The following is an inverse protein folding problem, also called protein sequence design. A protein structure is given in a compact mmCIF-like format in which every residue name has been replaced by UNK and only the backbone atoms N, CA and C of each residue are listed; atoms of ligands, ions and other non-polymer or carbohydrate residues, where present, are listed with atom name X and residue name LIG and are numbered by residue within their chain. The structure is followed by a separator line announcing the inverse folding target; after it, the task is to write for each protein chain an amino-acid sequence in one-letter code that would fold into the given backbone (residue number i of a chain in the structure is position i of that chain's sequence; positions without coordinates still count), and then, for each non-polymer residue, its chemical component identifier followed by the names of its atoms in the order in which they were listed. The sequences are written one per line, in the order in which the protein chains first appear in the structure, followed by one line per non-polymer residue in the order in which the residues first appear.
data_IF_952968911070
#
_entry.id   IF_952968911070
#
_cell.length_a   1.000
_cell.length_b   1.000
_cell.length_c   1.000
_cell.angle_alpha   90.00
_cell.angle_beta   90.00
_cell.angle_gamma   90.00
#
_symmetry.space_group_name_H-M   'P 1'
#
loop_
_entity.id
_entity.type
_entity.pdbx_description
1 polymer ?
#
# COMPACT_ATOMS: atom_id res chain seq x y z
N UNK A 1 3.98 19.90 5.48
CA UNK A 1 5.58 19.46 6.27
C UNK A 1 6.56 19.59 5.89
N UNK A 2 7.45 20.36 6.72
CA UNK A 2 8.52 20.46 6.36
C UNK A 2 9.66 19.02 7.54
N UNK A 3 9.61 18.09 7.61
CA UNK A 3 10.88 17.34 8.21
C UNK A 3 11.87 18.23 8.94
N UNK A 4 11.42 17.99 10.58
CA UNK A 4 12.14 19.08 11.42
C UNK A 4 14.07 18.35 11.16
N UNK A 5 14.14 16.93 10.69
CA UNK A 5 15.43 16.20 10.17
C UNK A 5 15.11 15.96 9.14
N UNK A 6 16.17 16.05 7.96
CA UNK A 6 16.38 15.86 6.72
C UNK A 6 16.73 13.65 6.74
N UNK A 7 17.32 13.39 7.90
CA UNK A 7 17.09 11.74 8.21
C UNK A 7 16.00 11.05 8.81
N UNK A 8 15.07 11.81 8.98
CA UNK A 8 14.13 11.20 9.78
C UNK A 8 12.53 10.40 8.37
N UNK A 9 12.62 9.18 8.79
CA UNK A 9 11.63 8.18 7.60
C UNK A 9 10.43 8.79 7.53
N UNK A 10 9.15 8.78 6.14
CA UNK A 10 8.27 9.60 5.92
C UNK A 10 7.48 8.90 5.25
N UNK A 11 6.89 7.52 5.87
CA UNK A 11 6.54 6.32 5.38
C UNK A 11 4.40 6.74 5.00
N UNK A 12 4.34 6.22 4.23
CA UNK A 12 2.63 6.60 4.03
C UNK A 12 1.92 4.98 3.78
N UNK A 13 0.77 4.78 4.64
CA UNK A 13 0.13 3.67 5.03
C UNK A 13 -1.15 3.49 4.41
N UNK A 14 -1.29 2.33 4.06
CA UNK A 14 -2.80 1.89 3.67
C UNK A 14 -3.07 0.80 4.21
N UNK A 15 -4.03 -0.02 3.90
CA UNK A 15 -4.44 -1.15 3.85
C UNK A 15 -5.82 -1.49 2.42
N UNK A 16 -5.24 -2.44 1.93
CA UNK A 16 -6.02 -2.99 0.74
C UNK A 16 -6.29 -4.53 1.04
N UNK A 17 -7.71 -4.54 0.35
CA UNK A 17 -8.35 -5.62 0.52
C UNK A 17 -8.83 -6.51 -0.93
N UNK A 18 -7.75 -6.83 -1.70
CA UNK A 18 -7.63 -7.51 -2.84
C UNK A 18 -8.63 -8.93 -3.11
N UNK A 19 -9.49 -9.17 -3.62
CA UNK A 19 -10.17 -10.49 -4.26
C UNK A 19 -9.50 -11.60 -5.41
N UNK A 20 -9.68 -12.68 -4.69
CA UNK A 20 -8.99 -13.77 -5.76
C UNK A 20 -9.68 -13.65 -7.37
N UNK A 21 -11.12 -12.98 -7.38
CA UNK A 21 -11.69 -12.75 -8.20
C UNK A 21 -10.99 -12.23 -9.23
N UNK A 22 -11.26 -12.81 -10.88
CA UNK A 22 -10.58 -12.07 -11.37
C UNK A 22 -10.63 -10.50 -12.02
N UNK A 23 -9.77 -9.66 -12.03
CA UNK A 23 -9.64 -8.48 -12.13
C UNK A 23 -9.42 -7.86 -13.53
N UNK A 24 -10.78 -7.76 -14.67
CA UNK A 24 -11.15 -7.70 -15.94
C UNK A 24 -10.24 -6.27 -15.94
N UNK A 25 -9.50 -6.00 -16.99
CA UNK A 25 -8.64 -4.69 -17.26
C UNK A 25 -8.49 -4.50 -18.55
N UNK A 26 -9.09 -3.20 -18.89
CA UNK A 26 -9.11 -2.78 -20.41
C UNK A 26 -7.39 -3.20 -21.09
N UNK A 27 -7.02 -3.62 -22.12
CA UNK A 27 -6.06 -3.67 -23.03
C UNK A 27 -5.71 -3.26 -24.30
N UNK A 28 -4.60 -3.53 -24.93
CA UNK A 28 -4.56 -3.25 -26.67
C UNK A 28 -4.63 -5.02 -26.94
N UNK A 29 -5.30 -5.33 -27.94
CA UNK A 29 -5.20 -6.52 -28.63
C UNK A 29 -4.79 -6.45 -29.75
N UNK A 30 -4.46 -6.89 -30.97
CA UNK A 30 -4.34 -7.09 -31.85
C UNK A 30 -5.73 -7.09 -32.95
N UNK A 31 -5.93 -6.54 -33.72
CA UNK A 31 -6.91 -5.91 -34.37
C UNK A 31 -7.08 -7.30 -35.41
N UNK A 32 -8.93 -7.81 -35.05
CA UNK A 32 -9.34 -8.89 -35.43
C UNK A 32 -9.31 -10.27 -34.23
N UNK A 33 -9.23 -9.85 -33.46
CA UNK A 33 -8.63 -11.14 -32.80
C UNK A 33 -9.54 -10.68 -31.47
N UNK A 34 -10.43 -11.94 -30.46
CA UNK A 34 -10.67 -11.89 -29.29
C UNK A 34 -9.54 -12.25 -28.12
N UNK A 35 -9.57 -12.25 -27.18
CA UNK A 35 -8.80 -12.44 -25.86
C UNK A 35 -10.05 -12.68 -24.79
N UNK A 36 -10.38 -14.31 -24.42
CA UNK A 36 -10.91 -14.92 -23.56
C UNK A 36 -10.41 -14.61 -22.51
N UNK A 37 -10.80 -14.10 -21.26
CA UNK A 37 -10.24 -14.64 -20.30
C UNK A 37 -11.34 -14.94 -19.15
N UNK A 38 -10.41 -16.13 -18.60
CA UNK A 38 -11.07 -17.14 -17.24
C UNK A 38 -11.05 -16.12 -16.20
N UNK A 39 -12.67 -16.10 -15.93
CA UNK A 39 -13.03 -15.58 -14.45
C UNK A 39 -13.28 -16.39 -13.17
N UNK A 40 -13.22 -16.18 -12.09
CA UNK A 40 -13.50 -16.84 -10.88
C UNK A 40 -14.67 -16.22 -10.57
N UNK A 41 -15.72 -16.56 -9.77
CA UNK A 41 -16.38 -15.76 -8.79
C UNK A 41 -16.06 -15.90 -7.48
N UNK A 42 -15.32 -16.33 -7.32
CA UNK A 42 -14.28 -16.54 -5.74
C UNK A 42 -14.46 -15.51 -5.05
N UNK A 43 -14.80 -15.45 -4.01
CA UNK A 43 -15.27 -14.17 -2.68
C UNK A 43 -13.96 -14.43 -1.74
N UNK A 44 -12.65 -15.41 -1.77
CA UNK A 44 -11.65 -15.53 -0.91
C UNK A 44 -10.69 -14.11 -1.24
N UNK A 45 -10.69 -13.28 0.00
CA UNK A 45 -10.58 -11.90 0.52
C UNK A 45 -8.90 -11.97 0.80
N UNK A 46 -8.17 -10.92 0.90
CA UNK A 46 -6.93 -10.98 1.51
C UNK A 46 -7.00 -9.31 2.03
N UNK A 47 -6.68 -9.44 3.19
CA UNK A 47 -6.60 -8.13 4.28
C UNK A 47 -4.86 -7.96 4.01
N UNK A 48 -4.63 -6.34 3.42
CA UNK A 48 -3.11 -6.40 3.40
C UNK A 48 -2.68 -4.76 4.04
N UNK A 49 -2.01 -4.85 5.20
CA UNK A 49 -1.73 -3.51 5.20
C UNK A 49 -0.22 -2.91 4.92
N UNK A 50 0.04 -2.34 3.92
CA UNK A 50 1.39 -1.62 3.92
C UNK A 50 1.83 -0.41 3.67
N UNK A 51 3.25 -0.17 3.92
CA UNK A 51 4.30 1.08 4.28
C UNK A 51 5.16 1.26 3.38
N UNK A 52 5.18 2.50 2.31
CA UNK A 52 6.20 2.74 1.59
C UNK A 52 6.90 4.26 2.13
N UNK A 53 8.13 4.29 1.64
CA UNK A 53 8.99 5.47 1.70
C UNK A 53 8.90 5.54 0.15
N UNK A 54 8.78 7.03 -0.15
CA UNK A 54 8.90 7.57 -1.36
C UNK A 54 10.48 7.87 -2.33
N UNK A 55 11.15 7.72 -1.26
CA UNK A 55 12.73 7.32 -1.56
C UNK A 55 13.53 5.95 -1.78
N UNK A 56 12.53 4.77 -0.98
CA UNK A 56 12.61 3.66 -1.49
C UNK A 56 11.92 2.82 -1.75
N UNK A 57 11.08 2.78 -2.83
CA UNK A 57 10.00 1.98 -3.41
C UNK A 57 9.92 0.55 -2.99
N UNK A 58 11.61 0.03 -3.52
CA UNK A 58 12.05 -0.84 -3.48
C UNK A 58 11.39 -2.30 -2.25
N UNK A 59 11.52 -1.07 -0.77
CA UNK A 59 11.71 -1.87 0.26
C UNK A 59 10.49 -1.81 0.85
N UNK A 60 9.29 -1.68 0.24
CA UNK A 60 8.13 -1.54 1.05
C UNK A 60 7.51 -2.46 2.07
N UNK A 61 7.07 -1.82 3.10
CA UNK A 61 7.06 -3.07 4.33
C UNK A 61 5.21 -3.50 4.11
N UNK A 62 5.03 -4.70 3.87
CA UNK A 62 4.10 -5.11 3.64
C UNK A 62 3.25 -6.88 4.80
N UNK A 63 2.39 -6.99 5.10
CA UNK A 63 1.88 -7.75 5.97
C UNK A 63 0.75 -7.65 5.73
N UNK A 64 0.12 -9.57 6.06
CA UNK A 64 -1.41 -9.74 5.56
C UNK A 64 -1.60 -9.90 7.06
N UNK A 65 -3.01 -9.78 7.45
CA UNK A 65 -3.65 -10.04 8.35
C UNK A 65 -5.01 -10.72 8.50
N UNK A 66 -5.80 -11.32 9.40
CA UNK A 66 -7.24 -11.82 9.14
C UNK A 66 -8.11 -10.64 9.11
N UNK A 67 -7.63 -10.12 9.90
CA UNK A 67 -8.81 -8.63 9.85
C UNK A 67 -7.79 -7.32 9.71
N UNK A 68 -8.25 -6.40 9.91
CA UNK A 68 -7.41 -4.98 10.04
C UNK A 68 -8.26 -4.04 10.57
N UNK A 69 -7.68 -4.26 12.00
CA UNK A 69 -8.60 -3.26 12.83
C UNK A 69 -6.80 -2.52 14.24
N UNK A 70 -7.43 -1.99 15.15
CA UNK A 70 -6.38 -1.13 15.80
C UNK A 70 -5.28 -1.83 16.07
N UNK A 71 -5.64 -3.45 16.75
CA UNK A 71 -4.52 -4.36 17.06
C UNK A 71 -3.30 -4.15 16.29
N UNK A 72 -3.99 -5.13 15.02
CA UNK A 72 -3.23 -5.57 13.85
C UNK A 72 -2.64 -4.20 13.64
N UNK A 73 -2.82 -2.96 13.13
CA UNK A 73 -2.49 -1.32 13.12
C UNK A 73 -1.16 -1.96 14.06
N UNK A 74 -1.44 -1.91 15.47
CA UNK A 74 -0.48 -1.61 16.15
C UNK A 74 0.84 -2.60 16.25
N UNK A 75 0.67 -4.11 15.85
CA UNK A 75 1.81 -5.06 15.27
C UNK A 75 2.06 -4.53 14.05
N UNK A 76 1.44 -3.73 13.04
CA UNK A 76 2.28 -3.33 12.08
C UNK A 76 3.14 -2.29 12.36
N UNK A 77 3.20 -1.38 13.33
CA UNK A 77 4.06 -0.14 13.80
C UNK A 77 4.96 -0.64 14.40
N UNK A 78 4.86 -1.88 15.28
CA UNK A 78 5.94 -2.59 15.90
C UNK A 78 6.77 -3.07 14.73
N UNK A 79 6.28 -3.33 13.27
CA UNK A 79 7.11 -4.34 12.27
C UNK A 79 7.66 -3.34 11.60
N UNK A 80 6.76 -1.97 11.69
CA UNK A 80 7.89 -0.50 10.80
C UNK A 80 8.54 -0.40 12.07
N UNK A 81 8.68 -0.61 12.64
CA UNK A 81 10.18 0.19 13.81
C UNK A 81 11.08 -0.83 14.19
N UNK A 82 10.61 -2.27 14.02
CA UNK A 82 12.27 -2.78 13.78
C UNK A 82 12.73 -2.72 12.45
N UNK A 83 12.54 -2.17 11.20
CA UNK A 83 13.28 -1.60 10.38
C UNK A 83 13.89 -0.41 10.43
N UNK A 84 13.34 0.76 11.61
CA UNK A 84 14.53 1.49 10.98
C UNK A 84 15.13 1.70 12.98
N UNK A 85 16.25 2.35 13.09
CA UNK A 85 17.11 2.74 14.16
C UNK A 85 16.32 3.49 15.19
N UNK A 86 16.32 2.61 17.08
CA UNK A 86 15.35 2.96 17.67
C UNK A 86 15.16 4.69 18.17
N UNK A 87 16.64 5.48 18.11
CA UNK A 87 16.01 6.35 18.24
C UNK A 87 15.76 7.99 17.07
N UNK A 88 15.71 7.19 16.09
CA UNK A 88 14.96 8.70 15.04
C UNK A 88 13.21 7.85 14.95
N UNK A 89 12.56 9.38 14.93
CA UNK A 89 11.15 8.85 14.92
C UNK A 89 10.80 8.96 13.37
N UNK A 90 9.79 8.11 13.52
CA UNK A 90 9.28 7.84 12.39
C UNK A 90 7.73 8.84 11.62
N UNK A 91 7.52 9.25 10.87
CA UNK A 91 7.11 10.25 10.43
C UNK A 91 5.64 9.22 9.69
N UNK A 92 4.24 8.67 10.25
CA UNK A 92 3.69 8.03 9.05
C UNK A 92 2.35 8.16 8.55
N UNK A 93 2.24 8.85 7.29
CA UNK A 93 0.77 9.62 6.93
C UNK A 93 -0.33 8.13 6.59
N UNK A 94 -1.62 8.65 6.97
CA UNK A 94 -2.53 7.71 6.95
C UNK A 94 -3.75 8.68 6.69
N UNK A 95 -4.53 7.34 6.06
CA UNK A 95 -6.25 7.89 6.51
C UNK A 95 -6.58 8.07 7.17
N UNK A 96 -7.98 8.67 7.07
CA UNK A 96 -8.56 8.91 8.41
C UNK A 96 -9.57 7.73 9.18
N UNK A 97 -9.41 6.30 8.58
CA UNK A 97 -10.11 5.59 9.37
C UNK A 97 -10.31 5.12 10.92
N UNK A 98 -11.68 4.84 11.46
CA UNK A 98 -11.96 4.80 12.31
C UNK A 98 -10.69 4.22 13.73
N UNK A 99 -10.40 3.35 12.95
CA UNK A 99 -9.11 2.33 13.64
C UNK A 99 -7.89 2.92 13.36
N UNK A 100 -7.47 3.65 12.62
CA UNK A 100 -6.01 4.71 12.88
C UNK A 100 -6.45 5.63 14.10
N UNK A 101 -7.96 6.25 13.88
CA UNK A 101 -8.34 7.29 15.56
C UNK A 101 -7.97 6.82 16.70
N UNK A 102 -7.93 5.09 17.00
CA UNK A 102 -8.03 4.72 18.09
C UNK A 102 -7.34 4.96 19.00
N UNK A 103 -7.62 5.51 20.59
CA UNK A 103 -6.96 5.98 21.75
C UNK A 103 -5.84 4.80 21.76
N UNK A 104 -5.40 3.52 21.48
CA UNK A 104 -4.71 2.56 22.03
C UNK A 104 -3.77 2.46 20.62
N UNK A 105 -3.80 2.66 19.70
CA UNK A 105 -3.10 3.23 18.42
C UNK A 105 -2.25 4.16 18.95
N UNK A 106 -2.77 5.29 19.44
CA UNK A 106 -2.21 6.72 19.27
C UNK A 106 -0.79 6.34 20.41
N UNK A 107 -0.95 5.70 21.71
CA UNK A 107 -0.25 5.35 22.72
C UNK A 107 1.02 4.54 22.49
N UNK A 108 0.13 3.63 21.52
CA UNK A 108 1.30 2.59 20.82
C UNK A 108 2.20 3.57 20.17
N UNK A 109 2.18 4.16 18.90
CA UNK A 109 2.46 5.01 18.14
C UNK A 109 3.74 5.97 18.85
N UNK A 110 3.58 6.35 20.19
CA UNK A 110 4.06 7.27 21.17
C UNK A 110 5.01 6.13 21.47
N UNK A 111 4.98 5.04 22.14
CA UNK A 111 5.88 4.03 22.88
C UNK A 111 6.88 3.69 21.64
N UNK A 112 6.49 3.72 20.54
CA UNK A 112 7.28 3.42 19.47
C UNK A 112 8.27 4.63 18.63
N UNK A 113 7.94 5.73 19.09
CA UNK A 113 8.91 6.50 18.72
C UNK A 113 8.00 7.32 17.36
N UNK A 114 7.11 7.15 16.95
CA UNK A 114 6.04 7.21 15.95
C UNK A 114 5.43 8.24 16.14
N UNK A 115 4.95 9.38 15.10
CA UNK A 115 4.18 10.59 14.78
C UNK A 115 3.14 10.04 13.71
N UNK A 116 1.82 10.38 13.93
CA UNK A 116 0.58 10.10 13.28
C UNK A 116 0.08 11.26 12.55
N UNK A 117 0.21 11.63 11.36
CA UNK A 117 -0.22 12.64 10.49
C UNK A 117 -1.57 12.30 9.75
N UNK A 118 -2.46 12.66 9.62
CA UNK A 118 -4.30 11.99 8.97
C UNK A 118 -3.91 12.88 7.67
N UNK A 119 -4.53 12.18 6.90
CA UNK A 119 -4.70 12.58 5.42
C UNK A 119 -6.27 13.13 5.62
N UNK A 120 -6.37 14.39 4.78
CA UNK A 120 -7.84 15.09 4.53
C UNK A 120 -8.63 13.77 4.55
N UNK A 121 -10.44 13.75 4.91
CA UNK A 121 -10.94 12.94 4.67
C UNK A 121 -11.09 13.00 3.37
N UNK A 122 -11.45 11.40 2.42
CA UNK A 122 -12.21 11.49 0.76
C UNK A 122 -10.90 12.00 -0.28
N UNK A 123 -9.36 11.92 0.47
CA UNK A 123 -8.41 12.42 -0.04
C UNK A 123 -7.58 11.23 -0.94
N UNK A 124 -7.53 10.24 -1.58
CA UNK A 124 -6.89 8.79 -1.18
C UNK A 124 -5.59 9.85 -2.43
N UNK A 125 -6.24 10.30 -3.61
CA UNK A 125 -5.05 10.35 -4.44
C UNK A 125 -4.19 11.22 -3.45
N UNK A 126 -3.77 11.63 -2.18
CA UNK A 126 -2.96 12.14 -1.52
C UNK A 126 -2.41 11.18 -0.91
N UNK A 127 -2.31 10.04 -1.06
CA UNK A 127 -1.98 8.90 -0.67
C UNK A 127 -0.74 8.27 -1.74
N UNK A 128 0.36 7.93 -2.07
CA UNK A 128 1.03 7.77 -2.57
C UNK A 128 0.97 5.87 -2.90
N UNK A 129 0.58 5.44 -1.63
CA UNK A 129 0.61 3.67 -1.76
C UNK A 129 -0.36 3.62 -2.62
N UNK A 130 -1.68 4.00 -2.88
CA UNK A 130 -2.51 3.44 -3.39
C UNK A 130 -2.22 3.42 -5.35
N UNK A 131 -0.91 3.84 -5.56
CA UNK A 131 -0.65 3.91 -6.95
C UNK A 131 0.12 2.76 -7.06
N UNK A 132 1.04 2.34 -5.58
CA UNK A 132 1.80 0.96 -5.78
C UNK A 132 0.52 -0.08 -5.75
N UNK A 133 -0.39 -0.12 -4.85
CA UNK A 133 -1.72 -0.56 -5.51
C UNK A 133 -1.77 -1.14 -6.77
N UNK A 134 -2.05 0.18 -7.28
CA UNK A 134 -2.56 -0.10 -8.90
C UNK A 134 -1.68 -0.71 -9.52
N UNK A 135 -0.25 -0.70 -9.52
CA UNK A 135 1.05 -1.66 -9.89
C UNK A 135 1.23 -2.72 -9.56
N UNK A 136 0.83 -3.14 -8.14
CA UNK A 136 0.36 -4.84 -7.93
C UNK A 136 -0.30 -5.08 -8.78
N UNK A 137 -1.90 -4.72 -8.84
CA UNK A 137 -2.46 -5.12 -9.95
C UNK A 137 -2.19 -5.16 -10.75
N UNK A 138 -1.70 -4.47 -11.57
CA UNK A 138 -1.36 -4.92 -13.01
C UNK A 138 -0.25 -5.91 -13.38
N UNK A 139 0.64 -6.13 -12.37
CA UNK A 139 1.53 -7.31 -12.68
C UNK A 139 1.07 -8.58 -11.86
N UNK A 140 0.13 -8.51 -11.10
CA UNK A 140 -0.57 -10.13 -9.99
C UNK A 140 -1.92 -10.14 -11.07
N UNK A 141 -3.05 -9.27 -10.85
CA UNK A 141 -4.38 -9.20 -10.70
C UNK A 141 -5.06 -8.65 -11.90
N UNK A 142 -4.21 -8.13 -13.27
CA UNK A 142 -5.18 -7.52 -14.53
C UNK A 142 -5.24 -8.55 -15.18
N UNK A 143 -6.50 -9.13 -15.80
CA UNK A 143 -6.60 -10.31 -16.20
C UNK A 143 -6.26 -12.07 -16.04
N UNK A 144 -5.56 -11.97 -14.83
CA UNK A 144 -5.09 -13.28 -14.39
C UNK A 144 -6.03 -13.84 -13.82
N UNK A 145 -6.54 -15.19 -14.15
CA UNK A 145 -7.28 -16.11 -13.61
C UNK A 145 -6.33 -17.01 -12.65
N UNK A 146 -6.90 -17.22 -11.22
CA UNK A 146 -6.37 -17.99 -10.22
C UNK A 146 -6.86 -19.25 -9.88
N UNK A 147 -6.56 -20.34 -9.97
CA UNK A 147 -7.38 -21.69 -9.66
C UNK A 147 -7.52 -21.66 -8.13
N UNK A 148 -6.48 -21.41 -7.34
CA UNK A 148 -6.85 -21.76 -6.00
C UNK A 148 -6.51 -20.32 -5.34
N UNK A 149 -7.09 -20.14 -4.25
CA UNK A 149 -6.76 -19.49 -2.94
C UNK A 149 -4.83 -19.46 -3.13
N UNK A 150 -4.32 -20.39 -2.48
CA UNK A 150 -3.05 -20.34 -2.34
C UNK A 150 -2.10 -19.95 -3.58
N UNK A 151 -2.57 -20.10 -4.78
CA UNK A 151 -1.52 -19.63 -5.88
C UNK A 151 -1.95 -17.91 -5.72
N UNK A 152 -3.00 -17.58 -5.54
CA UNK A 152 -3.35 -15.85 -5.37
C UNK A 152 -2.90 -15.34 -4.69
N UNK A 153 -2.49 -15.96 -3.22
CA UNK A 153 -1.35 -15.82 -2.33
C UNK A 153 -0.07 -15.57 -2.50
N UNK A 154 0.42 -16.25 -3.14
CA UNK A 154 1.62 -16.82 -3.58
C UNK A 154 2.41 -15.61 -4.53
N UNK A 155 1.34 -15.86 -5.16
CA UNK A 155 1.87 -14.58 -6.14
C UNK A 155 1.94 -12.83 -5.96
N UNK A 156 0.73 -12.26 -4.85
CA UNK A 156 0.96 -11.38 -4.36
C UNK A 156 2.45 -11.24 -3.24
N UNK A 157 2.59 -12.25 -2.62
CA UNK A 157 4.02 -12.29 -2.11
C UNK A 157 5.36 -12.19 -2.74
N UNK A 158 5.08 -12.92 -3.72
CA UNK A 158 6.66 -13.24 -4.88
C UNK A 158 6.23 -11.62 -5.58
N UNK A 159 5.46 -10.39 -5.80
CA UNK A 159 5.32 -9.12 -6.35
C UNK A 159 5.89 -8.43 -5.47
N UNK A 160 6.00 -8.29 -3.99
CA UNK A 160 6.61 -7.68 -2.91
C UNK A 160 7.47 -8.14 -2.43
N UNK A 161 7.95 -9.51 -2.56
CA UNK A 161 9.16 -10.29 -2.10
C UNK A 161 10.28 -10.07 -3.48
N UNK A 162 9.95 -9.95 -4.43
CA UNK A 162 11.15 -10.19 -5.63
C UNK A 162 10.83 -9.17 -6.44
N UNK A 163 9.60 -8.93 -7.22
CA UNK A 163 9.34 -8.41 -8.44
C UNK A 163 9.33 -6.63 -7.93
N UNK A 164 8.60 -6.21 -6.77
CA UNK A 164 8.67 -4.88 -6.45
C UNK A 164 10.20 -4.46 -6.24
N UNK A 165 11.33 -4.80 -5.37
CA UNK A 165 13.07 -4.75 -5.06
C UNK A 165 13.51 -4.20 -6.78
N UNK A 166 13.19 -5.16 -7.57
CA UNK A 166 13.66 -5.10 -8.60
C UNK A 166 13.45 -4.08 -9.79
N UNK A 167 11.96 -3.65 -10.07
CA UNK A 167 11.37 -2.58 -10.52
C UNK A 167 11.19 -1.43 -9.68
N UNK A 168 11.77 -0.86 -8.45
CA UNK A 168 11.24 0.33 -7.63
C UNK A 168 11.51 1.42 -7.94
N UNK A 169 13.20 1.11 -8.19
CA UNK A 169 13.26 2.49 -8.85
C UNK A 169 13.13 3.01 -9.93
N UNK A 170 12.39 2.47 -11.25
CA UNK A 170 11.49 2.56 -12.16
C UNK A 170 10.31 3.32 -12.02
N UNK A 171 9.55 3.02 -10.50
CA UNK A 171 8.77 3.90 -10.57
C UNK A 171 8.32 4.75 -9.45
N UNK A 172 9.42 5.72 -9.63
CA UNK A 172 9.43 6.98 -9.21
C UNK A 172 9.16 7.99 -10.06
N UNK A 173 8.54 7.81 -11.07
CA UNK A 173 8.13 8.60 -11.97
C UNK A 173 6.37 8.06 -11.62
N UNK A 174 5.81 7.25 -11.48
CA UNK A 174 4.42 7.14 -11.34
C UNK A 174 4.28 7.06 -9.33
N UNK A 175 5.39 6.99 -8.64
CA UNK A 175 4.72 7.13 -7.57
C UNK A 175 5.98 7.79 -6.69
N UNK A 176 5.23 9.70 -6.05
CA UNK A 176 6.07 10.26 -5.98
C UNK A 176 4.83 10.90 -5.03
N UNK A 177 5.40 12.26 -4.47
CA UNK A 177 4.72 13.60 -3.67
C UNK A 177 4.42 14.68 -4.62
N UNK A 178 4.28 14.58 -6.41
CA UNK A 178 3.77 15.81 -6.82
C UNK A 178 1.92 15.39 -6.61
N UNK A 179 2.02 15.89 -6.13
CA UNK A 179 0.66 16.28 -5.66
C UNK A 179 -0.03 17.49 -6.96
N UNK A 180 -1.29 17.22 -7.50
CA UNK A 180 -2.03 18.27 -8.34
C UNK A 180 -2.36 19.44 -7.35
N UNK A 181 -2.15 20.21 -7.14
CA UNK A 181 -2.49 21.17 -6.28
C UNK A 181 -3.66 22.26 -7.15
N UNK A 182 -4.82 21.70 -6.78
CA UNK A 182 -6.32 22.84 -7.42
C UNK A 182 -5.83 24.21 -6.72
N UNK A 183 -5.57 25.08 -7.57
CA UNK A 183 -5.37 26.58 -7.15
C UNK A 183 -7.50 27.15 -7.00
N UNK A 184 -7.51 27.75 -5.50
CA UNK A 184 -9.05 28.15 -5.19
C UNK A 184 -9.71 28.57 -6.73
N UNK A 185 -10.58 28.30 -7.27
CA UNK A 185 -11.24 29.28 -8.18
C UNK A 185 -11.52 30.73 -7.80
N UNK A 186 -11.51 31.39 -9.30
CA UNK A 186 -10.95 32.99 -8.91
C UNK A 186 -12.39 33.53 -8.48
#
# INVERSE_FOLDING_TARGET
MKAKNTDEPILFIDAMHPTQATKVSGGWIKKGHDKAIKTTGSRTRLNIVGAIDLNDLGSAIVNRYEKVNSETMQSFFETIRQKYPPKKTIHLILDGAGYHRAIDLKEKAKELNIELFYLPPYSPNLNPIERLWKVMNEHVRNNQYFSTAKEFRDKIDDFFQNKLPEIGNGLKSRINGNFQILNPAP
#
